data_IF_308842608781
#
_entry.id   IF_308842608781
#
_cell.length_a   1.000
_cell.length_b   1.000
_cell.length_c   1.000
_cell.angle_alpha   90.00
_cell.angle_beta   90.00
_cell.angle_gamma   90.00
#
_symmetry.space_group_name_H-M   'P 1'
#
loop_
_entity.id
_entity.type
_entity.pdbx_description
1 polymer ?
#
# COMPACT_ATOMS: atom_id res chain seq x y z
N UNK A 1 -62.03 31.88 -33.29
CA UNK A 1 -61.78 30.67 -33.37
C UNK A 1 -59.99 30.47 -33.32
N UNK A 2 -59.27 30.36 -32.89
CA UNK A 2 -57.76 30.37 -32.59
C UNK A 2 -57.24 29.34 -31.69
N UNK A 3 -56.74 28.64 -31.78
CA UNK A 3 -56.29 27.05 -31.20
C UNK A 3 -54.74 27.09 -30.68
N UNK A 4 -54.77 27.20 -29.11
CA UNK A 4 -54.12 27.60 -28.05
C UNK A 4 -53.41 26.51 -28.92
N UNK A 5 -52.00 26.17 -28.80
CA UNK A 5 -50.84 25.52 -28.87
C UNK A 5 -50.19 25.05 -27.54
N UNK A 6 -50.95 23.92 -26.61
CA UNK A 6 -50.32 23.73 -25.44
C UNK A 6 -48.97 23.22 -25.85
N UNK A 7 -48.05 23.64 -25.59
CA UNK A 7 -46.55 23.68 -25.54
C UNK A 7 -46.41 22.03 -24.47
N UNK A 8 -46.54 21.14 -25.10
CA UNK A 8 -45.84 20.07 -23.69
C UNK A 8 -44.57 20.15 -23.23
N UNK A 9 -44.47 20.29 -21.66
CA UNK A 9 -43.28 20.78 -21.13
C UNK A 9 -42.92 19.40 -20.55
N UNK A 10 -43.88 17.98 -20.46
CA UNK A 10 -43.86 16.95 -19.68
C UNK A 10 -42.79 16.11 -20.30
N UNK A 11 -41.90 16.47 -21.96
CA UNK A 11 -41.39 15.17 -22.75
C UNK A 11 -39.89 15.49 -21.90
N UNK A 12 -39.89 17.10 -21.72
CA UNK A 12 -38.31 17.48 -21.47
C UNK A 12 -37.56 17.42 -20.25
N UNK A 13 -38.00 17.16 -19.05
CA UNK A 13 -37.62 16.89 -17.82
C UNK A 13 -36.37 15.52 -17.89
N UNK A 14 -36.91 13.93 -18.34
CA UNK A 14 -36.29 13.47 -18.50
C UNK A 14 -35.00 13.28 -19.57
N UNK A 15 -35.30 13.90 -20.55
CA UNK A 15 -34.04 14.09 -21.53
C UNK A 15 -32.88 15.31 -20.82
N UNK A 16 -33.45 16.18 -19.98
CA UNK A 16 -32.65 16.60 -19.52
C UNK A 16 -31.52 16.40 -18.12
N UNK A 17 -32.43 15.35 -17.32
CA UNK A 17 -31.84 14.41 -16.84
C UNK A 17 -31.21 13.46 -17.02
N UNK A 18 -31.12 12.69 -18.18
CA UNK A 18 -30.17 12.05 -18.74
C UNK A 18 -28.94 12.59 -19.34
N UNK A 19 -29.11 13.57 -19.69
CA UNK A 19 -28.19 14.46 -20.60
C UNK A 19 -27.06 15.18 -19.51
N UNK A 20 -27.96 15.61 -18.09
CA UNK A 20 -27.60 15.93 -17.13
C UNK A 20 -26.11 15.04 -16.26
N UNK A 21 -26.85 13.60 -16.29
CA UNK A 21 -26.20 12.70 -16.06
C UNK A 21 -24.95 12.29 -17.01
N UNK A 22 -25.32 11.70 -18.17
CA UNK A 22 -24.24 11.86 -19.12
C UNK A 22 -22.95 12.95 -19.32
N UNK A 23 -23.37 13.89 -19.01
CA UNK A 23 -22.10 14.97 -18.96
C UNK A 23 -21.61 14.73 -17.80
N UNK A 24 -22.36 14.20 -16.57
CA UNK A 24 -21.07 14.05 -15.07
C UNK A 24 -20.57 13.15 -15.50
N UNK A 25 -21.05 12.19 -16.31
CA UNK A 25 -20.50 10.83 -16.59
C UNK A 25 -18.88 11.06 -16.96
N UNK A 26 -19.03 11.90 -18.36
CA UNK A 26 -18.38 12.23 -19.55
C UNK A 26 -17.14 12.94 -18.88
N UNK A 27 -17.95 14.03 -17.76
CA UNK A 27 -16.67 15.23 -17.03
C UNK A 27 -15.82 14.11 -16.11
N UNK A 28 -16.45 13.40 -15.38
CA UNK A 28 -15.43 11.85 -14.54
C UNK A 28 -14.52 11.90 -15.17
N UNK A 29 -14.86 10.50 -16.45
CA UNK A 29 -14.09 9.70 -17.25
C UNK A 29 -12.82 10.66 -18.16
N UNK A 30 -13.31 11.97 -17.91
CA UNK A 30 -12.58 12.82 -19.07
C UNK A 30 -11.33 13.38 -17.62
N UNK A 31 -11.63 13.74 -16.54
CA UNK A 31 -10.87 14.04 -15.30
C UNK A 31 -10.45 12.86 -15.31
N UNK A 32 -10.87 11.76 -15.06
CA UNK A 32 -9.36 10.68 -15.00
C UNK A 32 -9.03 10.04 -15.64
N UNK A 33 -9.43 10.35 -17.21
CA UNK A 33 -8.65 9.76 -18.31
C UNK A 33 -7.21 11.15 -18.10
N UNK A 34 -7.46 12.24 -17.73
CA UNK A 34 -6.54 13.49 -18.23
C UNK A 34 -5.08 13.09 -16.88
N UNK A 35 -5.39 12.61 -15.73
CA UNK A 35 -4.92 12.40 -14.08
C UNK A 35 -4.04 11.03 -14.64
N UNK A 36 -4.86 10.14 -15.51
CA UNK A 36 -3.95 8.73 -15.67
C UNK A 36 -2.99 9.25 -16.77
N UNK A 37 -2.98 9.99 -17.72
CA UNK A 37 -1.94 10.49 -19.37
C UNK A 37 -0.76 11.48 -18.07
N UNK A 38 -1.34 12.27 -17.24
CA UNK A 38 -0.49 12.91 -17.18
C UNK A 38 0.12 12.60 -15.61
N UNK A 39 0.51 11.27 -15.16
CA UNK A 39 1.21 10.82 -13.85
C UNK A 39 2.51 10.72 -14.41
N UNK A 40 3.12 11.20 -13.47
CA UNK A 40 4.82 10.95 -13.48
C UNK A 40 5.28 9.36 -12.96
N UNK A 41 5.29 9.71 -11.60
CA UNK A 41 4.95 8.52 -10.58
C UNK A 41 4.11 7.68 -10.43
N UNK A 42 4.04 6.61 -11.44
CA UNK A 42 3.51 5.06 -11.59
C UNK A 42 3.80 3.98 -11.79
N UNK A 43 3.31 3.07 -11.14
CA UNK A 43 3.68 1.50 -11.37
C UNK A 43 2.33 0.44 -12.39
N UNK A 44 2.83 0.19 -13.54
CA UNK A 44 2.25 -0.90 -14.09
C UNK A 44 2.00 -2.31 -13.60
N UNK A 45 1.58 -3.03 -13.32
CA UNK A 45 1.47 -4.16 -12.33
C UNK A 45 1.06 -5.20 -13.52
N UNK A 46 1.23 -4.95 -15.22
CA UNK A 46 1.16 -5.94 -16.50
C UNK A 46 -0.09 -6.76 -16.44
N UNK A 47 -1.20 -6.51 -15.23
CA UNK A 47 -2.04 -7.48 -15.22
C UNK A 47 -3.58 -5.95 -15.84
N UNK A 48 -3.21 -5.12 -16.39
CA UNK A 48 -4.32 -4.22 -16.53
C UNK A 48 -4.26 -2.85 -15.45
N UNK A 49 -3.94 -3.15 -14.25
CA UNK A 49 -3.67 -2.35 -12.99
C UNK A 49 -2.61 -1.37 -12.93
N UNK A 50 -2.91 -0.21 -12.79
CA UNK A 50 -1.46 1.01 -13.34
C UNK A 50 -2.02 1.54 -11.61
N UNK A 51 -1.01 1.51 -10.36
CA UNK A 51 -0.87 1.93 -9.22
C UNK A 51 0.06 3.74 -9.69
N UNK A 52 -1.08 4.55 -9.03
CA UNK A 52 -0.45 6.35 -9.55
C UNK A 52 -0.46 6.70 -7.71
N UNK A 53 0.96 7.46 -8.09
CA UNK A 53 1.46 8.20 -6.44
C UNK A 53 1.81 9.46 -6.66
N UNK A 54 0.90 10.22 -7.63
CA UNK A 54 1.67 11.84 -7.63
C UNK A 54 1.29 12.83 -6.35
N UNK A 55 0.03 11.76 -6.01
CA UNK A 55 -0.65 12.96 -5.14
C UNK A 55 0.09 12.70 -3.74
N UNK A 56 0.97 12.00 -3.26
CA UNK A 56 1.87 11.17 -2.19
C UNK A 56 2.66 11.86 -2.34
N UNK A 57 3.98 11.97 -3.18
CA UNK A 57 4.94 12.46 -3.76
C UNK A 57 4.62 13.99 -3.83
N UNK A 58 3.68 14.89 -4.31
CA UNK A 58 3.26 15.96 -4.14
C UNK A 58 3.30 16.81 -2.75
N UNK A 59 3.16 15.77 -1.87
CA UNK A 59 3.01 16.19 -0.38
C UNK A 59 4.45 16.51 0.29
N UNK A 60 5.77 15.91 -0.56
CA UNK A 60 7.09 16.23 0.03
C UNK A 60 7.54 15.31 0.88
N UNK A 61 6.34 14.66 1.43
CA UNK A 61 6.46 13.23 2.56
C UNK A 61 7.11 12.03 2.20
N UNK A 62 6.50 11.46 0.75
CA UNK A 62 6.82 10.46 0.74
C UNK A 62 7.29 10.10 -0.95
N UNK A 63 8.65 9.49 -0.64
CA UNK A 63 9.26 9.04 -2.30
C UNK A 63 8.71 7.68 -2.68
N UNK A 64 7.98 7.16 -4.23
CA UNK A 64 7.27 6.51 -4.66
C UNK A 64 8.54 5.15 -5.46
N UNK A 65 8.51 4.24 -5.44
CA UNK A 65 9.61 3.50 -5.69
C UNK A 65 8.69 3.15 -7.71
N UNK A 66 8.98 3.75 -8.45
CA UNK A 66 8.53 3.55 -9.86
C UNK A 66 8.26 2.23 -10.74
N UNK A 67 9.05 1.11 -9.80
CA UNK A 67 9.16 -0.65 -10.12
C UNK A 67 8.26 -1.32 -9.04
N UNK A 68 8.17 -0.65 -8.26
CA UNK A 68 7.41 -1.23 -7.03
C UNK A 68 6.23 -1.17 -6.40
N UNK A 69 5.08 -1.15 -6.10
CA UNK A 69 3.85 -0.60 -5.59
C UNK A 69 4.40 0.25 -4.53
N UNK A 70 4.96 0.50 -3.67
CA UNK A 70 6.22 1.13 -2.38
C UNK A 70 5.96 2.37 -2.53
N UNK A 71 5.70 3.21 -1.60
CA UNK A 71 6.09 4.00 -0.70
C UNK A 71 6.92 4.24 0.45
N UNK A 72 8.21 5.13 0.23
CA UNK A 72 8.91 5.04 1.37
C UNK A 72 8.72 6.68 2.08
N UNK A 73 8.46 6.89 3.26
CA UNK A 73 7.59 7.98 4.24
C UNK A 73 9.53 8.58 4.42
N UNK A 74 9.85 9.72 4.04
CA UNK A 74 11.39 10.38 4.27
C UNK A 74 11.38 10.38 6.07
N UNK A 75 10.52 10.37 6.55
CA UNK A 75 10.66 10.53 7.77
C UNK A 75 10.22 9.14 8.18
N UNK A 76 10.90 8.02 9.02
CA UNK A 76 10.33 6.75 9.30
C UNK A 76 9.01 6.29 10.27
N UNK A 77 7.75 5.99 9.67
CA UNK A 77 7.20 6.32 10.31
C UNK A 77 7.16 5.12 12.35
N UNK A 78 6.28 5.77 13.19
CA UNK A 78 6.46 5.48 14.45
C UNK A 78 6.02 3.37 14.08
N UNK A 79 6.13 2.59 14.99
CA UNK A 79 5.46 1.27 15.20
C UNK A 79 4.20 1.74 15.90
N UNK A 80 3.25 1.00 15.15
CA UNK A 80 1.80 1.05 15.93
C UNK A 80 1.76 0.77 17.08
N UNK A 81 2.08 0.56 18.13
CA UNK A 81 2.73 -0.03 19.24
C UNK A 81 0.99 -0.47 20.18
N UNK A 82 0.40 0.62 20.06
CA UNK A 82 -1.22 0.88 20.63
C UNK A 82 -1.69 -0.58 19.73
N UNK A 83 -2.17 -0.42 18.65
CA UNK A 83 -2.79 -1.22 17.62
C UNK A 83 -1.79 -2.75 17.65
N UNK A 84 -0.67 -2.89 17.77
CA UNK A 84 0.00 -4.24 17.96
C UNK A 84 -0.38 -4.73 19.39
N UNK A 85 -0.56 -4.12 20.79
CA UNK A 85 -1.02 -4.77 22.18
C UNK A 85 -2.22 -4.94 21.77
N UNK A 86 -3.36 -4.18 21.27
CA UNK A 86 -4.45 -4.97 20.96
C UNK A 86 -5.01 -5.66 19.97
N UNK A 87 -4.02 -5.55 18.89
CA UNK A 87 -4.14 -7.07 18.13
C UNK A 87 -4.39 -8.57 19.12
N UNK A 88 -4.87 -9.07 18.84
CA UNK A 88 -6.11 -10.31 19.91
C UNK A 88 -4.81 -11.19 19.66
N UNK A 89 -4.45 -11.06 18.37
CA UNK A 89 -3.72 -12.44 17.39
C UNK A 89 -2.73 -11.92 16.03
N UNK A 90 -1.16 -11.77 16.14
CA UNK A 90 -0.54 -11.87 14.94
C UNK A 90 -0.55 -12.93 13.90
N UNK A 91 -1.46 -13.06 12.82
CA UNK A 91 -1.12 -13.90 12.09
C UNK A 91 0.33 -14.36 11.30
N UNK A 92 0.69 -15.75 11.53
CA UNK A 92 1.74 -15.60 10.53
C UNK A 92 0.76 -16.20 8.86
N UNK A 93 1.91 -15.15 8.26
CA UNK A 93 1.74 -15.37 7.08
C UNK A 93 1.96 -16.17 6.07
N UNK A 94 2.02 -16.45 4.78
CA UNK A 94 2.52 -17.28 4.07
C UNK A 94 3.84 -16.98 3.67
N UNK A 95 4.94 -17.86 3.52
CA UNK A 95 6.89 -17.58 3.46
C UNK A 95 7.16 -18.20 1.90
N UNK A 96 6.33 -18.18 0.49
CA UNK A 96 6.50 -19.17 -0.15
C UNK A 96 8.31 -19.10 -1.02
N UNK A 97 8.72 -18.93 -0.75
CA UNK A 97 10.11 -18.26 -0.88
C UNK A 97 10.84 -18.89 -0.31
N UNK A 98 10.88 -19.85 0.55
CA UNK A 98 11.11 -20.73 1.92
C UNK A 98 11.19 -22.17 1.18
N UNK A 99 11.66 -22.35 1.53
CA UNK A 99 12.03 -23.94 1.59
C UNK A 99 11.04 -24.74 2.55
N UNK A 100 10.32 -26.48 2.23
CA UNK A 100 9.58 -26.47 3.70
C UNK A 100 10.53 -26.50 5.20
N UNK A 101 12.38 -26.71 4.92
CA UNK A 101 12.64 -26.83 6.69
C UNK A 101 12.90 -25.46 7.01
N UNK A 102 12.85 -24.54 5.96
CA UNK A 102 13.33 -22.86 6.37
C UNK A 102 11.84 -22.65 7.25
N UNK A 103 10.99 -23.16 6.44
CA UNK A 103 9.56 -22.35 6.49
C UNK A 103 9.04 -22.93 7.83
N UNK A 104 9.17 -23.83 8.18
CA UNK A 104 9.33 -24.98 9.43
C UNK A 104 10.18 -23.81 10.80
N UNK A 105 11.25 -23.83 10.48
CA UNK A 105 12.04 -23.11 11.25
C UNK A 105 11.76 -21.25 11.61
N UNK A 106 11.31 -21.04 10.62
CA UNK A 106 10.97 -19.64 10.21
C UNK A 106 9.63 -19.25 11.08
N UNK A 107 8.71 -20.46 11.58
CA UNK A 107 7.60 -20.53 12.08
C UNK A 107 7.89 -20.49 13.34
N UNK A 108 9.03 -21.47 13.92
CA UNK A 108 9.68 -21.30 15.21
C UNK A 108 10.45 -20.25 16.10
N UNK A 109 10.88 -19.48 14.99
CA UNK A 109 11.81 -18.26 15.23
C UNK A 109 10.47 -17.54 15.26
N UNK A 110 9.62 -16.90 14.94
CA UNK A 110 8.39 -16.17 14.99
C UNK A 110 8.04 -16.24 16.14
N UNK A 111 7.45 -17.61 16.92
CA UNK A 111 6.78 -18.14 18.01
C UNK A 111 7.56 -17.32 19.08
N UNK A 112 9.16 -17.85 18.94
CA UNK A 112 9.77 -17.64 20.29
C UNK A 112 10.57 -15.96 20.14
N UNK A 113 10.35 -15.45 19.44
CA UNK A 113 10.54 -14.17 18.82
C UNK A 113 9.12 -13.20 19.66
N UNK A 114 7.85 -13.46 19.40
CA UNK A 114 7.20 -12.45 19.68
C UNK A 114 6.38 -13.27 20.79
N UNK A 115 7.04 -14.31 21.70
CA UNK A 115 6.37 -14.63 23.21
C UNK A 115 7.18 -13.75 24.18
N UNK A 116 8.61 -12.92 23.67
CA UNK A 116 9.26 -11.92 24.36
C UNK A 116 8.58 -10.85 24.62
N UNK A 117 7.94 -10.11 25.99
CA UNK A 117 7.51 -8.98 26.31
C UNK A 117 8.46 -7.89 25.38
N UNK A 118 7.39 -6.78 24.90
CA UNK A 118 7.91 -5.79 24.22
C UNK A 118 8.72 -6.05 22.91
N UNK A 119 8.70 -7.11 22.67
CA UNK A 119 9.55 -7.51 21.14
C UNK A 119 9.34 -6.36 19.84
N UNK A 120 7.90 -5.95 19.93
CA UNK A 120 7.85 -4.96 19.12
C UNK A 120 8.60 -3.56 18.77
N UNK A 121 8.88 -3.22 20.23
CA UNK A 121 9.71 -2.12 20.15
C UNK A 121 10.76 -1.71 19.46
N UNK A 122 11.22 -3.33 19.16
CA UNK A 122 12.63 -3.14 17.87
C UNK A 122 12.58 -3.17 17.03
N UNK A 123 10.83 -2.92 16.47
CA UNK A 123 10.54 -2.95 14.88
C UNK A 123 10.87 -1.68 14.63
N UNK A 124 11.40 -1.70 13.22
CA UNK A 124 11.74 -0.32 12.05
C UNK A 124 11.41 -0.19 11.20
N UNK A 125 10.51 0.86 10.76
CA UNK A 125 9.71 1.44 9.55
C UNK A 125 10.33 1.14 8.33
N UNK A 126 10.02 0.14 7.87
CA UNK A 126 11.04 -0.18 6.16
C UNK A 126 9.56 0.31 4.84
N UNK A 127 8.66 0.63 4.79
CA UNK A 127 7.95 1.19 3.41
C UNK A 127 7.12 1.20 3.59
N UNK A 128 5.92 1.88 3.00
CA UNK A 128 4.48 1.29 2.71
C UNK A 128 4.39 0.65 1.24
N UNK A 129 2.81 0.44 1.48
CA UNK A 129 2.57 -0.10 0.19
C UNK A 129 1.27 0.71 -0.29
N UNK A 130 1.21 0.87 -1.73
CA UNK A 130 -0.35 1.01 -2.00
C UNK A 130 -1.02 -0.23 -2.98
N UNK A 131 -1.95 -0.14 -2.72
CA UNK A 131 -3.25 -1.14 -3.43
C UNK A 131 -3.35 -0.74 -4.88
N UNK A 132 -4.18 -1.63 -5.59
CA UNK A 132 -4.90 -1.44 -6.10
C UNK A 132 -5.69 -0.19 -6.75
N UNK A 133 -6.21 -0.05 -5.57
CA UNK A 133 -6.71 1.18 -5.97
C UNK A 133 -5.78 2.79 -6.03
N UNK A 134 -4.63 2.63 -6.15
CA UNK A 134 -3.75 3.50 -5.59
C UNK A 134 -4.11 4.33 -4.38
N UNK A 135 -4.56 3.34 -3.45
CA UNK A 135 -4.89 3.96 -1.66
C UNK A 135 -3.67 3.54 -1.26
N UNK A 136 -3.16 4.21 0.22
CA UNK A 136 -2.00 3.03 1.22
C UNK A 136 -2.82 2.16 1.56
N UNK A 137 -2.34 0.83 1.20
CA UNK A 137 -3.12 -0.51 2.07
C UNK A 137 -2.33 -0.64 3.15
N UNK A 138 -1.15 -0.57 2.79
CA UNK A 138 -0.12 -1.29 4.26
C UNK A 138 1.14 -0.52 4.57
N UNK A 139 1.57 -1.00 5.72
CA UNK A 139 2.89 0.05 6.32
C UNK A 139 3.52 -1.34 6.80
N UNK A 140 4.88 -1.47 6.67
CA UNK A 140 5.62 -2.59 6.47
C UNK A 140 7.21 -2.58 7.84
N UNK A 141 7.21 -3.00 8.50
CA UNK A 141 8.38 -3.09 9.55
C UNK A 141 8.89 -4.01 9.32
N UNK A 142 10.10 -3.84 9.75
CA UNK A 142 10.91 -4.98 9.83
C UNK A 142 11.78 -4.73 11.29
N UNK A 143 12.75 -6.23 11.89
CA UNK A 143 13.08 -6.62 13.17
C UNK A 143 14.18 -7.87 12.52
N UNK A 144 15.23 -7.14 13.32
CA UNK A 144 16.15 -8.36 12.84
C UNK A 144 16.59 -9.35 14.25
N UNK A 145 16.15 -10.37 14.38
CA UNK A 145 16.34 -11.25 15.85
C UNK A 145 17.29 -12.66 15.52
N UNK A 146 17.61 -12.93 16.23
CA UNK A 146 18.29 -14.13 16.26
C UNK A 146 18.04 -15.59 17.07
N UNK A 147 17.52 -16.82 16.38
CA UNK A 147 17.02 -17.78 17.03
C UNK A 147 18.03 -19.13 16.69
N UNK A 148 18.01 -19.97 17.59
CA UNK A 148 19.31 -20.78 17.00
C UNK A 148 20.36 -20.64 16.65
N UNK A 149 21.01 -19.73 16.88
CA UNK A 149 22.22 -19.54 16.15
C UNK A 149 22.02 -18.32 14.70
N UNK A 150 21.01 -18.84 13.88
CA UNK A 150 20.76 -17.76 12.98
C UNK A 150 20.39 -16.48 12.94
N UNK A 151 20.87 -15.81 12.19
CA UNK A 151 20.19 -14.39 12.19
C UNK A 151 18.71 -14.81 11.45
N UNK A 152 17.30 -13.88 11.80
CA UNK A 152 16.36 -14.10 10.93
C UNK A 152 15.94 -12.61 10.75
N UNK A 153 15.17 -12.28 9.80
CA UNK A 153 14.75 -10.70 9.05
C UNK A 153 13.23 -11.28 9.09
N UNK A 154 12.31 -10.46 10.33
CA UNK A 154 11.49 -10.94 10.48
C UNK A 154 10.61 -9.70 9.54
N UNK A 155 9.25 -9.73 9.13
CA UNK A 155 8.81 -8.99 8.68
C UNK A 155 7.15 -8.95 8.98
N UNK A 156 6.93 -7.42 9.49
CA UNK A 156 5.72 -7.07 10.48
C UNK A 156 4.83 -6.26 9.07
N UNK A 157 3.41 -6.92 8.67
CA UNK A 157 2.79 -5.65 7.48
C UNK A 157 1.21 -5.41 8.39
N UNK A 158 1.49 -4.47 9.06
CA UNK A 158 0.28 -3.48 9.03
C UNK A 158 -0.39 -3.65 7.74
N UNK A 159 -1.68 -3.99 7.94
CA UNK A 159 -2.79 -3.86 6.78
C UNK A 159 -3.83 -2.73 7.02
N UNK A 160 -4.11 -1.56 6.60
CA UNK A 160 -5.23 -0.71 7.01
C UNK A 160 -6.23 -1.13 6.21
N UNK A 161 -7.01 -1.41 7.36
CA UNK A 161 -8.66 -1.39 6.57
C UNK A 161 -9.26 -0.17 6.45
N UNK A 162 -10.65 -0.73 5.93
CA UNK A 162 -11.32 0.89 5.04
C UNK A 162 -12.09 1.51 6.53
N UNK A 163 -11.98 0.65 7.67
CA UNK A 163 -12.64 1.20 8.60
C UNK A 163 -11.65 1.79 9.54
N UNK A 164 -10.39 2.06 9.33
CA UNK A 164 -9.50 1.92 10.15
C UNK A 164 -8.52 0.99 11.05
N UNK A 165 -9.30 0.05 11.29
CA UNK A 165 -8.86 -0.96 12.06
C UNK A 165 -7.35 -1.48 11.37
N UNK A 166 -6.34 -1.39 12.17
CA UNK A 166 -4.91 -2.56 11.83
C UNK A 166 -5.40 -3.65 11.69
N UNK A 167 -5.02 -4.80 10.94
CA UNK A 167 -4.77 -6.10 11.39
C UNK A 167 -2.94 -6.27 10.97
N UNK A 168 -2.32 -7.14 11.36
CA UNK A 168 -1.31 -7.82 11.42
C UNK A 168 -0.69 -9.09 11.08
N UNK A 169 -0.17 -9.26 10.09
CA UNK A 169 0.58 -10.59 9.49
C UNK A 169 2.09 -10.27 10.11
N UNK A 170 2.92 -11.53 10.12
CA UNK A 170 4.47 -11.33 10.74
C UNK A 170 4.79 -13.23 9.75
N UNK A 171 6.23 -12.15 8.56
CA UNK A 171 6.56 -13.39 8.33
C UNK A 171 8.52 -13.24 8.52
N UNK A 172 8.74 -14.18 8.40
CA UNK A 172 10.54 -14.20 8.57
C UNK A 172 11.12 -14.94 7.30
N UNK A 173 12.22 -15.07 7.17
CA UNK A 173 12.97 -14.97 6.28
C UNK A 173 14.71 -15.69 6.82
N UNK A 174 15.54 -15.98 6.41
CA UNK A 174 16.83 -16.56 7.11
C UNK A 174 17.67 -14.84 6.43
N UNK A 175 18.51 -14.37 7.49
CA UNK A 175 18.82 -12.89 7.29
C UNK A 175 20.01 -12.86 6.09
N UNK A 176 19.90 -12.38 4.89
CA UNK A 176 21.37 -12.31 4.15
C UNK A 176 21.48 -10.96 3.47
N UNK A 177 22.75 -10.41 4.26
CA UNK A 177 23.04 -8.98 4.01
C UNK A 177 23.16 -8.66 2.15
N UNK A 178 23.37 -9.72 1.65
CA UNK A 178 23.23 -9.65 0.45
C UNK A 178 21.98 -8.80 -0.46
N UNK A 179 20.97 -9.45 -0.30
CA UNK A 179 19.26 -9.41 -0.84
C UNK A 179 18.86 -8.44 0.94
N UNK A 180 19.23 -8.20 1.53
CA UNK A 180 18.14 -7.19 2.48
C UNK A 180 18.23 -6.05 2.23
N UNK A 181 16.66 -5.44 2.36
CA UNK A 181 16.75 -4.38 1.97
C UNK A 181 15.95 -3.12 3.56
N UNK A 182 16.76 -2.44 4.29
CA UNK A 182 16.75 -1.89 5.26
C UNK A 182 15.34 -0.60 4.77
N UNK A 183 15.72 0.38 5.88
CA UNK A 183 15.05 1.69 5.08
C UNK A 183 15.68 2.46 4.22
N UNK A 184 17.34 2.66 4.57
CA UNK A 184 17.92 3.22 3.99
C UNK A 184 17.88 2.69 2.60
N UNK A 185 18.25 1.76 2.37
CA UNK A 185 18.68 0.81 1.14
C UNK A 185 17.49 1.09 0.50
N UNK A 186 15.99 1.15 0.95
CA UNK A 186 14.74 1.03 -0.09
C UNK A 186 14.85 2.62 -0.03
N UNK A 187 14.72 3.64 0.83
CA UNK A 187 14.72 4.63 -0.03
C UNK A 187 15.54 5.31 -0.46
N UNK A 188 17.01 4.75 -0.80
CA UNK A 188 17.91 5.13 -1.80
C UNK A 188 17.28 4.46 -3.63
N UNK A 189 16.98 3.22 -3.22
CA UNK A 189 16.62 2.25 -4.30
C UNK A 189 15.40 3.15 -4.82
N UNK A 190 14.26 3.49 -3.94
CA UNK A 190 12.69 4.44 -4.35
C UNK A 190 13.65 5.54 -5.30
N UNK A 191 14.00 6.41 -4.42
CA UNK A 191 14.63 7.79 -4.97
C UNK A 191 15.67 7.68 -5.88
N UNK A 192 15.87 6.71 -6.88
CA UNK A 192 16.67 6.22 -7.77
C UNK A 192 16.01 5.64 -8.78
N UNK A 193 14.71 5.08 -8.33
CA UNK A 193 14.03 3.87 -9.03
C UNK A 193 13.22 4.92 -10.52
N UNK A 194 12.43 5.84 -10.25
CA UNK A 194 11.90 6.86 -11.32
C UNK A 194 13.11 7.67 -11.87
N UNK A 195 12.29 7.87 -13.21
CA UNK A 195 12.82 8.56 -14.29
C UNK A 195 12.93 10.35 -13.99
N UNK A 196 12.03 10.77 -13.16
CA UNK A 196 12.03 12.20 -12.14
C UNK A 196 12.49 12.05 -11.17
N UNK A 197 13.33 13.20 -10.30
CA UNK A 197 13.54 13.69 -9.23
C UNK A 197 12.04 13.73 -8.56
N UNK A 198 12.31 13.10 -7.22
CA UNK A 198 11.11 13.16 -6.09
C UNK A 198 11.74 14.26 -4.63
#
# INVERSE_FOLDING_TARGET
MYREVILNFYRSKGVWISTAILSLLLLVASCYGFKMMASVYKTDMGNGVVIYADDYVKTGHWIFHCGRSRLISRKPLPVPVMALEQAKKLNIGNMYALSDADEKLARQAIQSITTASGWYKSLRYRYSVLGENSELNSHVFDLLAKYEGRMWALRVWQEIGYDGESSFDITAEPYDPATYVDYAKAKEEAASSCSVPQ
#
